data_IF_896722210760
#
_entry.id   IF_896722210760
#
_cell.length_a   1.000
_cell.length_b   1.000
_cell.length_c   1.000
_cell.angle_alpha   90.00
_cell.angle_beta   90.00
_cell.angle_gamma   90.00
#
_symmetry.space_group_name_H-M   'P 1'
#
loop_
_entity.id
_entity.type
_entity.pdbx_description
1 polymer ?
#
# COMPACT_ATOMS: atom_id res chain seq x y z
N UNK A 1 8.22 -9.24 6.62
CA UNK A 1 8.89 -8.18 6.86
C UNK A 1 10.26 -8.84 6.46
N UNK A 2 11.19 -7.75 6.35
CA UNK A 2 12.51 -7.58 5.99
C UNK A 2 12.83 -7.55 7.13
N UNK A 3 14.36 -8.20 7.75
CA UNK A 3 15.50 -8.20 8.29
C UNK A 3 16.12 -7.10 8.48
N UNK A 4 16.70 -6.25 8.38
CA UNK A 4 17.73 -4.61 8.74
C UNK A 4 18.90 -4.89 8.06
N UNK A 5 19.40 -6.41 8.81
CA UNK A 5 20.98 -6.80 9.05
C UNK A 5 21.04 -7.54 8.17
N UNK A 6 20.16 -9.02 7.84
CA UNK A 6 20.88 -10.14 6.83
C UNK A 6 19.13 -9.47 5.59
N UNK A 7 18.89 -8.72 5.48
CA UNK A 7 17.91 -8.18 4.43
C UNK A 7 17.13 -10.01 3.91
N UNK A 8 16.99 -10.63 4.88
CA UNK A 8 16.02 -12.07 5.14
C UNK A 8 14.61 -11.41 5.32
N UNK A 9 13.80 -11.78 3.94
CA UNK A 9 12.21 -11.60 4.32
C UNK A 9 11.33 -12.42 5.01
N UNK A 10 10.93 -12.71 6.25
CA UNK A 10 9.91 -13.34 6.62
C UNK A 10 8.51 -13.11 6.47
N UNK A 11 7.82 -14.08 6.17
CA UNK A 11 6.73 -14.16 6.67
C UNK A 11 5.78 -13.66 7.85
N UNK A 12 5.06 -12.95 7.94
CA UNK A 12 4.26 -12.68 9.33
C UNK A 12 3.02 -13.33 9.34
N UNK A 13 2.67 -13.87 10.34
CA UNK A 13 0.88 -14.54 10.25
C UNK A 13 0.50 -13.00 11.23
N UNK A 14 -0.52 -13.11 10.90
CA UNK A 14 -1.52 -12.12 11.54
C UNK A 14 -2.98 -12.30 11.89
N UNK A 15 -2.97 -12.23 12.95
CA UNK A 15 -4.45 -12.56 13.57
C UNK A 15 -4.94 -11.13 14.30
N UNK A 16 -5.58 -10.68 12.98
CA UNK A 16 -6.09 -8.57 13.86
C UNK A 16 -7.55 -9.29 14.88
N UNK A 17 -7.64 -8.34 16.36
CA UNK A 17 -8.76 -8.41 16.84
C UNK A 17 -9.60 -7.24 15.67
N UNK A 18 -10.86 -7.32 15.92
CA UNK A 18 -12.20 -6.73 14.89
C UNK A 18 -11.47 -5.06 15.51
N UNK A 19 -11.60 -4.21 14.10
CA UNK A 19 -11.26 -2.98 14.25
C UNK A 19 -12.25 -2.25 14.44
N UNK A 20 -12.02 -1.31 15.51
CA UNK A 20 -14.06 -0.70 16.00
C UNK A 20 -13.90 0.54 15.27
N UNK A 21 -14.71 1.02 14.00
CA UNK A 21 -14.76 2.49 13.44
C UNK A 21 -15.70 3.24 14.41
N UNK A 22 -14.84 4.88 14.23
CA UNK A 22 -15.45 5.52 14.79
C UNK A 22 -16.22 6.55 13.82
N UNK A 23 -15.79 6.22 12.50
CA UNK A 23 -16.54 7.22 11.49
C UNK A 23 -17.89 6.77 11.08
N UNK A 24 -18.58 6.03 11.34
CA UNK A 24 -20.33 5.90 11.36
C UNK A 24 -20.85 7.00 10.79
N UNK A 25 -20.54 8.18 11.25
CA UNK A 25 -20.92 9.33 11.35
C UNK A 25 -20.76 10.12 9.36
N UNK A 26 -19.32 9.75 9.36
CA UNK A 26 -18.75 10.69 8.44
C UNK A 26 -19.87 10.40 7.23
N UNK A 27 -20.06 11.59 6.37
CA UNK A 27 -20.42 11.41 5.16
C UNK A 27 -19.35 12.41 4.78
N UNK A 28 -18.92 11.94 3.20
CA UNK A 28 -18.59 13.15 2.06
C UNK A 28 -19.09 13.89 1.59
N UNK A 29 -18.45 15.43 1.83
CA UNK A 29 -19.28 16.36 1.17
C UNK A 29 -19.52 16.23 -0.33
N UNK A 30 -20.38 17.04 -0.68
CA UNK A 30 -20.57 16.71 -2.59
C UNK A 30 -20.11 18.33 -3.12
N UNK A 31 -19.04 18.19 -3.17
CA UNK A 31 -17.62 19.38 -3.21
C UNK A 31 -16.88 18.68 -4.17
N UNK A 32 -16.17 19.43 -5.21
CA UNK A 32 -14.75 18.94 -6.39
C UNK A 32 -13.77 18.63 -4.89
N UNK A 33 -13.10 17.58 -5.39
CA UNK A 33 -12.46 16.97 -4.72
C UNK A 33 -11.00 18.13 -5.08
N UNK A 34 -9.80 18.54 -4.00
CA UNK A 34 -8.97 19.14 -3.52
C UNK A 34 -8.03 17.99 -2.83
N UNK A 35 -7.04 16.88 -3.62
CA UNK A 35 -6.52 16.16 -3.35
C UNK A 35 -5.12 16.31 -3.01
N UNK A 36 -4.37 16.33 -1.80
CA UNK A 36 -3.25 16.17 -1.22
C UNK A 36 -2.57 14.62 -1.39
N UNK A 37 -1.53 14.33 -2.22
CA UNK A 37 -1.05 13.25 -2.51
C UNK A 37 -0.05 13.37 -1.70
N UNK A 38 0.45 11.83 -1.00
CA UNK A 38 2.03 11.84 0.54
C UNK A 38 1.75 9.95 0.31
N UNK A 39 3.44 10.17 0.60
CA UNK A 39 3.75 9.09 0.50
C UNK A 39 4.02 8.81 2.46
N UNK A 40 3.05 7.86 2.90
CA UNK A 40 3.37 7.93 4.69
C UNK A 40 4.70 7.96 4.88
N UNK A 41 6.11 7.12 4.42
CA UNK A 41 7.32 6.89 5.10
C UNK A 41 7.89 8.26 4.93
N UNK A 42 7.80 9.15 4.00
CA UNK A 42 8.61 9.80 3.40
C UNK A 42 7.84 11.74 3.99
N UNK A 43 6.74 11.36 4.52
CA UNK A 43 6.03 12.43 5.10
C UNK A 43 6.67 13.82 6.70
N UNK A 44 7.75 12.68 7.16
CA UNK A 44 8.21 13.32 8.07
C UNK A 44 8.69 14.23 7.88
N UNK A 45 9.19 15.07 8.87
CA UNK A 45 11.04 16.06 8.37
C UNK A 45 11.77 14.99 9.83
N UNK A 46 11.87 14.61 10.38
CA UNK A 46 12.73 13.79 10.82
C UNK A 46 13.40 12.58 9.78
N UNK A 47 14.89 12.54 10.08
CA UNK A 47 15.37 10.92 9.41
C UNK A 47 14.46 10.02 9.71
N UNK A 48 14.41 8.76 8.71
CA UNK A 48 14.07 7.44 9.11
C UNK A 48 13.02 7.34 8.25
N UNK A 49 12.16 6.39 8.13
CA UNK A 49 10.70 5.87 7.70
C UNK A 49 9.66 6.54 8.54
N UNK A 50 8.94 6.86 7.81
CA UNK A 50 7.43 7.67 8.67
C UNK A 50 6.35 6.70 9.08
N UNK A 51 6.11 6.56 10.26
CA UNK A 51 4.59 5.68 10.30
C UNK A 51 3.44 6.08 9.98
N UNK A 52 2.29 5.18 10.32
CA UNK A 52 0.90 5.52 9.77
C UNK A 52 0.54 6.25 11.20
N UNK A 53 1.01 5.81 12.60
CA UNK A 53 0.76 6.82 13.57
C UNK A 53 1.12 7.91 13.14
N UNK A 54 2.98 8.66 13.05
CA UNK A 54 3.24 9.74 13.03
C UNK A 54 2.63 10.87 11.81
N UNK A 55 2.23 10.45 10.91
CA UNK A 55 1.00 10.64 9.63
C UNK A 55 -0.47 11.24 9.92
N UNK A 56 -0.80 9.97 10.41
CA UNK A 56 -2.26 10.36 11.54
C UNK A 56 -1.85 11.39 12.16
N UNK A 57 -1.29 11.43 13.14
CA UNK A 57 -1.05 12.43 13.99
C UNK A 57 -0.49 14.51 13.49
N UNK A 58 0.32 13.79 12.59
CA UNK A 58 1.37 15.10 12.09
C UNK A 58 0.72 15.77 10.76
N UNK A 59 0.72 14.99 10.03
CA UNK A 59 0.02 15.01 8.71
C UNK A 59 -1.13 15.35 8.47
N UNK A 60 -1.94 14.23 8.83
CA UNK A 60 -3.54 14.92 8.52
C UNK A 60 -4.18 16.20 9.05
N UNK A 61 -3.57 16.77 10.25
CA UNK A 61 -4.10 18.00 10.48
C UNK A 61 -4.09 18.89 9.51
N UNK A 62 -2.50 18.85 9.04
CA UNK A 62 -1.54 20.05 8.28
C UNK A 62 -2.52 19.88 6.91
N UNK A 63 -2.80 18.49 6.31
CA UNK A 63 -3.27 18.68 5.15
C UNK A 63 -5.10 19.62 4.99
N UNK A 64 -5.54 19.14 6.18
CA UNK A 64 -6.86 19.83 6.58
C UNK A 64 -6.54 21.34 6.85
N UNK A 65 -5.80 21.46 7.41
CA UNK A 65 -5.44 23.25 7.77
C UNK A 65 -5.37 23.77 6.93
N UNK A 66 -4.49 23.47 5.50
CA UNK A 66 -4.06 23.83 4.13
C UNK A 66 -5.22 23.77 3.30
N UNK A 67 -6.49 23.43 3.24
CA UNK A 67 -7.74 23.52 2.87
C UNK A 67 -8.15 21.88 1.89
N UNK A 68 -7.28 21.13 2.33
CA UNK A 68 -7.72 19.97 1.33
C UNK A 68 -8.62 19.36 1.87
N UNK A 69 -9.44 18.27 0.99
CA UNK A 69 -10.82 17.66 1.17
C UNK A 69 -10.68 16.29 0.91
N UNK A 70 -9.34 16.22 0.51
CA UNK A 70 -8.88 14.35 0.12
C UNK A 70 -7.20 14.00 0.11
N UNK A 71 -7.42 13.26 0.96
CA UNK A 71 -5.49 12.80 0.77
C UNK A 71 -5.42 11.39 -0.28
N UNK A 72 -4.63 11.52 -0.46
CA UNK A 72 -4.22 10.17 -1.75
C UNK A 72 -3.47 9.92 -0.96
N UNK A 73 -3.26 8.32 -0.26
CA UNK A 73 -1.88 7.62 0.06
C UNK A 73 -1.00 6.79 -1.19
N UNK A 74 -0.20 7.49 -1.78
CA UNK A 74 0.79 7.03 -2.59
C UNK A 74 0.85 5.25 -1.96
N UNK A 75 0.82 4.37 -3.17
CA UNK A 75 0.66 3.07 -2.73
C UNK A 75 1.25 2.58 -1.38
N UNK A 76 0.43 1.94 -0.62
CA UNK A 76 0.94 1.43 0.63
C UNK A 76 0.97 -0.16 1.16
N UNK A 77 0.34 -0.58 -0.41
CA UNK A 77 0.64 -2.02 -0.37
C UNK A 77 2.16 -2.71 0.30
N UNK A 78 2.28 -3.69 0.93
CA UNK A 78 3.45 -4.22 1.32
C UNK A 78 4.57 -4.96 0.04
N UNK A 79 6.06 -4.45 0.13
CA UNK A 79 7.09 -4.18 -1.56
C UNK A 79 8.41 -4.27 -0.24
N UNK A 80 9.42 -5.07 -1.26
CA UNK A 80 10.42 -5.15 -0.78
C UNK A 80 11.73 -3.99 -0.81
N UNK A 81 11.43 -3.79 -1.38
CA UNK A 81 12.13 -2.26 -2.11
C UNK A 81 11.58 -1.10 -1.60
N UNK A 82 12.13 -0.50 -0.75
CA UNK A 82 11.72 1.03 -0.11
C UNK A 82 11.95 2.13 -1.16
N UNK A 83 12.82 2.24 -1.85
CA UNK A 83 12.44 3.78 -2.59
C UNK A 83 11.75 3.08 -4.09
N UNK A 84 10.94 2.05 -4.08
CA UNK A 84 10.23 1.80 -4.96
C UNK A 84 8.89 2.26 -4.65
N UNK A 85 8.61 3.48 -3.47
CA UNK A 85 7.50 4.21 -3.01
C UNK A 85 6.27 3.15 -2.84
N UNK A 86 6.61 1.68 -2.52
CA UNK A 86 5.33 0.91 -3.02
C UNK A 86 4.76 0.23 -4.27
N UNK A 87 5.64 0.86 -5.55
CA UNK A 87 4.91 0.61 -6.28
C UNK A 87 5.43 -0.91 -6.90
N UNK A 88 6.80 -1.50 -6.40
CA UNK A 88 7.11 -2.60 -6.21
C UNK A 88 6.19 -3.65 -5.48
N UNK A 89 4.93 -3.91 -5.68
CA UNK A 89 4.33 -4.76 -4.60
C UNK A 89 4.80 -6.16 -4.39
N UNK A 90 4.84 -6.31 -3.47
CA UNK A 90 4.92 -8.13 -2.77
C UNK A 90 3.77 -8.64 -2.40
N UNK A 91 2.91 -8.03 -1.69
CA UNK A 91 1.27 -8.84 -1.52
C UNK A 91 0.74 -7.44 -1.42
N UNK A 92 -0.76 -7.92 -2.17
CA UNK A 92 -1.69 -6.79 -2.87
C UNK A 92 -2.32 -6.49 -1.67
N UNK A 93 -2.61 -7.84 -0.91
CA UNK A 93 -3.76 -7.62 0.17
C UNK A 93 -2.90 -7.48 1.59
N UNK A 94 -1.31 -6.78 1.91
CA UNK A 94 -1.36 -6.39 2.96
C UNK A 94 -1.04 -5.40 3.42
N UNK A 95 -1.21 -4.45 4.01
CA UNK A 95 -0.45 -2.78 3.90
C UNK A 95 1.10 -3.23 4.61
N UNK A 96 1.89 -2.08 4.04
CA UNK A 96 3.34 -1.98 4.45
C UNK A 96 3.59 -2.34 5.63
N UNK A 97 4.46 -3.22 6.13
CA UNK A 97 5.31 -3.39 7.28
C UNK A 97 6.21 -2.00 8.01
N UNK A 98 6.58 -1.49 7.18
CA UNK A 98 7.72 -0.32 7.18
C UNK A 98 6.67 0.94 7.75
N UNK A 99 5.78 1.03 7.96
CA UNK A 99 4.93 2.42 8.29
C UNK A 99 4.24 1.24 9.25
N UNK A 100 3.93 0.38 9.74
CA UNK A 100 3.37 -0.03 11.04
C UNK A 100 2.16 -1.20 10.83
N UNK A 101 1.77 -1.26 11.95
CA UNK A 101 0.62 -2.25 11.78
C UNK A 101 -0.69 -1.92 10.46
N UNK A 102 -1.65 -3.21 10.32
CA UNK A 102 -2.65 -2.84 9.51
C UNK A 102 -3.82 -2.39 10.32
N UNK A 103 -4.05 -2.46 11.66
CA UNK A 103 -4.60 -1.79 12.63
C UNK A 103 -4.31 -0.11 12.59
N UNK A 104 -3.08 0.15 12.39
CA UNK A 104 -2.53 1.71 12.34
C UNK A 104 -2.96 2.56 11.27
N UNK A 105 -3.09 1.42 10.24
CA UNK A 105 -3.61 1.94 8.96
C UNK A 105 -5.23 2.46 8.92
N UNK A 106 -5.60 1.60 9.69
CA UNK A 106 -7.35 1.31 9.95
C UNK A 106 -7.71 2.76 10.37
N UNK A 107 -6.53 2.85 11.87
CA UNK A 107 -6.90 4.22 12.61
C UNK A 107 -6.25 5.78 11.86
N UNK A 108 -5.68 5.46 10.86
CA UNK A 108 -4.94 6.22 10.00
C UNK A 108 -6.35 6.80 9.36
N UNK A 109 -7.12 5.97 8.52
CA UNK A 109 -8.22 6.30 7.81
C UNK A 109 -9.03 6.81 8.68
N UNK A 110 -9.44 6.25 10.29
CA UNK A 110 -10.38 6.36 10.77
C UNK A 110 -10.43 8.06 11.27
N UNK A 111 -9.20 8.57 11.59
CA UNK A 111 -8.80 9.91 12.17
C UNK A 111 -8.88 11.17 10.48
N UNK A 112 -8.40 10.21 9.21
CA UNK A 112 -8.67 11.43 7.95
C UNK A 112 -10.36 11.44 8.38
N UNK A 113 -11.24 10.42 8.21
CA UNK A 113 -12.72 10.94 8.61
C UNK A 113 -13.13 11.53 9.26
N UNK A 114 -12.61 11.63 10.70
CA UNK A 114 -12.62 12.69 11.98
C UNK A 114 -12.35 13.84 11.63
N UNK A 115 -11.30 14.56 10.84
CA UNK A 115 -11.72 15.75 10.10
C UNK A 115 -12.02 15.88 8.52
N UNK A 116 -12.88 15.03 8.53
CA UNK A 116 -13.69 15.41 7.29
C UNK A 116 -12.79 15.46 5.72
N UNK A 117 -11.47 14.38 6.15
CA UNK A 117 -10.63 14.03 4.66
C UNK A 117 -11.61 12.80 4.41
N UNK A 118 -11.50 13.05 2.84
CA UNK A 118 -11.77 11.96 2.07
C UNK A 118 -10.17 10.93 1.92
N UNK A 119 -10.01 9.78 2.20
CA UNK A 119 -8.86 8.56 1.88
C UNK A 119 -8.88 7.74 0.11
N UNK A 120 -8.03 7.83 -0.36
CA UNK A 120 -7.80 7.61 -1.91
C UNK A 120 -6.76 6.38 -1.56
N UNK A 121 -6.90 5.34 -1.91
CA UNK A 121 -6.14 4.26 -1.45
C UNK A 121 -5.22 3.97 -3.15
N UNK A 122 -4.00 4.40 -3.48
CA UNK A 122 -3.20 3.93 -4.83
C UNK A 122 -3.34 2.15 -4.52
N UNK A 123 -3.62 1.89 -5.75
CA UNK A 123 -3.78 0.61 -5.51
C UNK A 123 -2.77 -0.42 -7.04
N UNK A 124 -1.84 -0.57 -6.93
CA UNK A 124 -1.07 -1.17 -7.67
C UNK A 124 -1.57 -2.20 -8.78
N UNK A 125 -2.49 -2.64 -9.82
CA UNK A 125 -2.76 -3.39 -10.11
C UNK A 125 -2.36 -3.71 -11.64
N UNK A 126 -0.98 -3.24 -11.82
CA UNK A 126 -0.59 -3.25 -13.16
C UNK A 126 0.44 -4.51 -13.34
N UNK A 127 1.14 -4.76 -12.21
CA UNK A 127 2.55 -5.25 -12.24
C UNK A 127 2.54 -6.26 -10.58
N UNK A 128 3.98 -6.34 -10.35
CA UNK A 128 4.31 -7.03 -8.86
C UNK A 128 5.73 -7.16 -9.22
N UNK A 129 6.45 -7.58 -8.00
CA UNK A 129 7.38 -7.86 -8.21
C UNK A 129 8.16 -9.38 -8.63
N UNK A 130 8.88 -9.36 -9.38
CA UNK A 130 9.68 -10.52 -10.08
C UNK A 130 10.14 -11.68 -8.82
N UNK A 131 10.45 -10.90 -7.25
CA UNK A 131 11.32 -11.60 -6.80
C UNK A 131 10.70 -13.10 -6.24
N UNK A 132 10.84 -14.44 -6.69
CA UNK A 132 10.54 -15.59 -6.08
C UNK A 132 10.47 -15.87 -4.41
N UNK A 133 11.71 -15.06 -3.59
CA UNK A 133 11.31 -15.22 -2.23
C UNK A 133 10.36 -14.09 -1.55
N UNK A 134 10.08 -12.96 -2.50
CA UNK A 134 9.60 -12.02 -1.66
C UNK A 134 8.61 -11.41 -2.26
N UNK A 135 7.87 -12.38 -3.10
CA UNK A 135 6.16 -11.65 -3.85
C UNK A 135 5.34 -13.12 -3.65
N UNK A 136 4.59 -12.50 -4.98
CA UNK A 136 3.82 -14.10 -5.52
C UNK A 136 4.06 -14.44 -6.79
N UNK A 137 5.22 -14.07 -6.96
CA UNK A 137 5.78 -14.86 -8.73
C UNK A 137 6.01 -16.20 -9.07
N UNK A 138 6.07 -16.92 -7.74
CA UNK A 138 6.12 -18.25 -8.14
C UNK A 138 5.30 -19.14 -6.87
N UNK A 139 4.16 -18.78 -6.69
CA UNK A 139 3.56 -19.55 -5.43
C UNK A 139 3.53 -20.71 -5.56
N UNK A 140 2.96 -21.07 -6.85
CA UNK A 140 2.62 -22.78 -7.66
C UNK A 140 3.95 -23.51 -8.04
N UNK A 141 5.23 -22.75 -7.92
CA UNK A 141 6.18 -23.13 -8.36
C UNK A 141 6.48 -23.05 -10.11
N UNK A 142 6.04 -21.83 -10.73
CA UNK A 142 5.60 -21.56 -12.10
C UNK A 142 6.35 -20.17 -12.31
N UNK A 143 6.42 -19.28 -13.15
CA UNK A 143 6.34 -17.74 -13.39
C UNK A 143 5.54 -17.15 -14.05
N UNK A 144 4.17 -17.95 -14.06
CA UNK A 144 3.42 -17.43 -14.63
C UNK A 144 2.29 -17.80 -14.07
N UNK A 145 1.82 -18.26 -13.24
CA UNK A 145 0.69 -18.18 -12.03
C UNK A 145 -0.33 -16.79 -12.11
N UNK A 146 -0.13 -15.84 -11.93
CA UNK A 146 -0.86 -14.60 -12.61
C UNK A 146 0.30 -13.72 -13.93
N UNK A 147 0.70 -14.10 -14.55
CA UNK A 147 1.22 -13.52 -15.50
C UNK A 147 1.51 -14.49 -16.79
N UNK A 148 1.60 -13.65 -17.79
CA UNK A 148 1.80 -14.69 -19.39
C UNK A 148 3.53 -15.54 -19.09
N UNK A 149 3.72 -16.18 -19.77
CA UNK A 149 4.79 -17.15 -19.33
C UNK A 149 6.52 -16.47 -20.00
N UNK A 150 7.43 -16.55 -19.52
CA UNK A 150 8.50 -16.22 -20.11
C UNK A 150 8.60 -15.02 -19.90
N UNK A 151 9.34 -14.02 -21.17
CA UNK A 151 9.39 -12.86 -21.54
C UNK A 151 8.39 -11.86 -21.72
N UNK A 152 7.42 -12.63 -21.94
CA UNK A 152 5.94 -11.93 -22.60
C UNK A 152 5.15 -11.82 -21.16
N UNK A 153 5.43 -11.92 -19.88
CA UNK A 153 5.29 -11.74 -18.44
C UNK A 153 5.69 -10.91 -17.81
N UNK A 154 6.87 -10.31 -18.80
CA UNK A 154 7.85 -9.55 -17.32
C UNK A 154 8.19 -8.26 -18.74
N UNK A 155 8.35 -6.69 -17.61
CA UNK A 155 8.42 -5.69 -18.10
C UNK A 155 9.99 -4.82 -17.99
N UNK A 156 10.41 -4.90 -18.82
CA UNK A 156 12.09 -4.89 -18.50
C UNK A 156 12.09 -3.10 -17.74
N UNK A 157 11.71 -2.72 -18.48
CA UNK A 157 11.49 -0.76 -18.10
C UNK A 157 11.38 -0.78 -16.44
N UNK A 158 10.44 -1.61 -15.81
CA UNK A 158 9.96 -1.67 -14.45
C UNK A 158 10.29 -2.83 -13.61
N UNK A 159 11.24 -3.50 -14.11
CA UNK A 159 11.89 -5.09 -13.37
C UNK A 159 10.63 -5.89 -12.94
N UNK A 160 9.48 -5.75 -13.69
CA UNK A 160 8.50 -6.39 -12.57
C UNK A 160 7.54 -7.36 -13.52
N UNK A 161 6.99 -8.28 -13.04
CA UNK A 161 5.73 -9.51 -13.52
C UNK A 161 4.61 -8.45 -14.13
N UNK A 162 4.13 -8.76 -15.15
CA UNK A 162 3.05 -8.22 -15.69
C UNK A 162 1.97 -8.88 -15.57
N UNK A 163 0.77 -8.42 -14.77
CA UNK A 163 -0.39 -9.66 -14.73
C UNK A 163 -1.06 -9.60 -15.92
N UNK A 164 -1.58 -10.88 -16.45
CA UNK A 164 -2.39 -11.17 -17.32
C UNK A 164 -4.06 -11.29 -17.12
N UNK A 165 -4.50 -10.01 -17.70
CA UNK A 165 -6.03 -9.83 -17.68
C UNK A 165 -6.69 -11.07 -18.38
N UNK A 166 -5.85 -11.60 -19.32
CA UNK A 166 -6.61 -12.57 -20.09
C UNK A 166 -7.34 -13.61 -19.10
N UNK A 167 -6.30 -14.19 -17.72
CA UNK A 167 -6.75 -15.23 -17.15
C UNK A 167 -7.81 -14.64 -16.35
N UNK A 168 -8.68 -15.31 -16.21
CA UNK A 168 -9.99 -15.37 -15.21
C UNK A 168 -9.72 -15.18 -14.08
N UNK A 169 -8.95 -16.21 -13.43
CA UNK A 169 -8.37 -16.04 -12.00
C UNK A 169 -7.86 -15.02 -11.80
N UNK A 170 -6.75 -14.41 -12.54
CA UNK A 170 -6.28 -13.20 -12.25
C UNK A 170 -7.22 -12.36 -11.99
N UNK A 171 -7.98 -12.05 -12.78
CA UNK A 171 -9.33 -10.80 -12.88
C UNK A 171 -10.10 -10.93 -11.54
N UNK A 172 -10.08 -12.28 -10.49
CA UNK A 172 -10.85 -12.58 -9.37
C UNK A 172 -9.89 -12.19 -8.47
N UNK A 173 -8.71 -12.80 -8.62
CA UNK A 173 -7.97 -12.02 -7.81
C UNK A 173 -7.39 -10.46 -7.73
N UNK A 174 -7.58 -9.99 -8.28
CA UNK A 174 -7.58 -8.67 -8.24
C UNK A 174 -9.05 -7.34 -8.03
#
# INVERSE_FOLDING_TARGET
VQDEATKNFTAQFWAPEPYVWHDGGYRPADEPLLIYEAHTGMAQERQGVGTYREFSDRILPLIKEEGYNAVQLMAVAEHPYYSAFGYHVSSLFAPSSRFGTPEELKALVDRAHALGLRVIMDLVHAHYVKNFNEGIAALDGSDHLYSKAGEAGYQPYWDSMIFDYGKREVQHFL
#
